data_IF_167637309161
#
_entry.id   IF_167637309161
#
_cell.length_a   1.000
_cell.length_b   1.000
_cell.length_c   1.000
_cell.angle_alpha   90.00
_cell.angle_beta   90.00
_cell.angle_gamma   90.00
#
_symmetry.space_group_name_H-M   'P 1'
#
loop_
_entity.id
_entity.type
_entity.pdbx_description
1 polymer ?
#
# COMPACT_ATOMS: atom_id res chain seq x y z
N UNK A 1 21.01 3.52 -0.31
CA UNK A 1 20.07 3.43 -0.49
C UNK A 1 19.69 2.03 -1.57
N UNK A 2 18.43 1.93 -1.44
CA UNK A 2 17.71 0.39 -1.44
C UNK A 2 17.57 0.48 -3.33
N UNK A 3 17.88 -1.00 -4.07
CA UNK A 3 17.47 -0.63 -5.42
C UNK A 3 16.30 -1.71 -5.33
N UNK A 4 15.48 -1.03 -6.73
CA UNK A 4 14.29 -1.98 -6.97
C UNK A 4 15.42 -3.18 -8.21
N UNK A 5 14.96 -4.07 -7.76
CA UNK A 5 15.10 -5.14 -8.61
C UNK A 5 14.68 -5.33 -9.67
N UNK A 6 15.20 -5.79 -11.14
CA UNK A 6 14.68 -6.49 -12.24
C UNK A 6 13.64 -7.62 -11.31
N UNK A 7 12.67 -7.65 -12.00
CA UNK A 7 11.49 -9.18 -11.70
C UNK A 7 10.79 -8.38 -10.68
N UNK A 8 10.94 -7.52 -9.69
CA UNK A 8 10.18 -7.10 -8.75
C UNK A 8 8.69 -6.41 -8.66
N UNK A 9 7.74 -7.23 -7.75
CA UNK A 9 6.29 -6.87 -7.87
C UNK A 9 5.98 -5.60 -6.83
N UNK A 10 4.75 -5.05 -7.45
CA UNK A 10 4.17 -4.08 -6.53
C UNK A 10 2.76 -4.26 -6.67
N UNK A 11 1.85 -4.33 -5.53
CA UNK A 11 0.76 -4.43 -5.35
C UNK A 11 0.20 -3.60 -4.52
N UNK A 12 -1.05 -2.63 -4.84
CA UNK A 12 -1.95 -2.02 -3.73
C UNK A 12 -3.41 -2.78 -3.88
N UNK A 13 -3.60 -1.54 -2.94
CA UNK A 13 -5.47 -1.53 -2.86
C UNK A 13 -5.55 -3.25 -3.21
N UNK A 14 -5.78 -3.53 -2.32
CA UNK A 14 -6.58 -5.10 -2.90
C UNK A 14 -7.66 -5.34 -1.47
N UNK A 15 -7.60 -4.74 -0.26
CA UNK A 15 -8.70 -4.81 0.15
C UNK A 15 -9.50 -5.77 0.46
N UNK A 16 -8.33 -7.07 0.87
CA UNK A 16 -8.35 -8.51 1.42
C UNK A 16 -9.86 -7.94 2.47
N UNK A 17 -10.10 -9.11 2.91
CA UNK A 17 -11.05 -10.19 2.43
C UNK A 17 -12.35 -9.47 1.63
N UNK A 18 -12.68 -8.21 1.89
CA UNK A 18 -14.28 -7.71 1.84
C UNK A 18 -13.81 -7.59 -0.34
N UNK A 19 -13.02 -6.98 -0.88
CA UNK A 19 -13.52 -7.79 -2.36
C UNK A 19 -12.53 -8.59 -2.93
N UNK A 20 -12.82 -9.75 -2.30
CA UNK A 20 -12.28 -10.94 -2.41
C UNK A 20 -10.54 -11.71 -2.33
N UNK A 21 -10.39 -12.60 -2.98
CA UNK A 21 -9.16 -13.64 -2.64
C UNK A 21 -8.41 -13.24 -3.74
N UNK A 22 -8.23 -12.64 -4.12
CA UNK A 22 -7.74 -12.05 -5.29
C UNK A 22 -5.78 -12.17 -5.14
N UNK A 23 -5.29 -11.47 -3.78
CA UNK A 23 -4.26 -11.63 -3.67
C UNK A 23 -3.71 -12.85 -2.88
N UNK A 24 -4.50 -13.85 -2.12
CA UNK A 24 -4.23 -14.75 -1.74
C UNK A 24 -3.76 -15.92 -3.32
N UNK A 25 -4.16 -15.47 -4.04
CA UNK A 25 -4.24 -16.49 -5.22
C UNK A 25 -3.37 -15.83 -5.71
N UNK A 26 -2.81 -14.41 -5.93
CA UNK A 26 -1.91 -14.03 -7.14
C UNK A 26 -0.12 -14.22 -5.89
N UNK A 27 -0.49 -14.25 -4.59
CA UNK A 27 0.66 -14.23 -3.31
C UNK A 27 1.23 -15.73 -3.55
N UNK A 28 0.25 -16.43 -4.06
CA UNK A 28 0.00 -18.28 -4.13
C UNK A 28 0.68 -19.06 -5.21
N UNK A 29 0.51 -17.94 -6.46
CA UNK A 29 1.00 -18.10 -7.92
C UNK A 29 2.28 -17.14 -7.93
N UNK A 30 3.03 -16.29 -7.18
CA UNK A 30 4.45 -16.16 -7.64
C UNK A 30 4.96 -17.02 -8.28
N UNK A 31 6.16 -16.25 -9.06
CA UNK A 31 7.09 -17.09 -9.78
C UNK A 31 7.97 -17.06 -8.22
N UNK A 32 8.67 -18.47 -8.21
CA UNK A 32 9.82 -18.97 -7.12
C UNK A 32 10.86 -17.88 -7.47
N UNK A 33 11.08 -17.49 -8.23
CA UNK A 33 12.37 -16.11 -8.15
C UNK A 33 12.20 -15.43 -8.32
N UNK A 34 11.33 -14.57 -7.53
CA UNK A 34 10.43 -13.34 -7.34
C UNK A 34 11.35 -12.75 -6.40
N UNK A 35 12.09 -11.64 -6.72
CA UNK A 35 13.26 -10.98 -5.80
C UNK A 35 12.73 -9.92 -4.95
N UNK A 36 11.59 -9.58 -4.94
CA UNK A 36 11.41 -8.49 -4.27
C UNK A 36 9.77 -8.31 -4.51
N UNK A 37 9.30 -8.38 -3.71
CA UNK A 37 7.42 -8.04 -3.51
C UNK A 37 7.62 -6.78 -2.45
N UNK A 38 6.74 -5.52 -3.05
CA UNK A 38 6.04 -4.21 -2.86
C UNK A 38 4.80 -4.18 -2.45
N UNK A 39 4.31 -4.34 -1.26
CA UNK A 39 2.95 -3.85 -0.50
C UNK A 39 2.85 -2.58 -0.15
N UNK A 40 2.02 -2.16 -1.39
CA UNK A 40 1.74 -0.45 -1.65
C UNK A 40 0.92 -0.07 -0.60
N UNK A 41 0.06 -0.14 0.71
CA UNK A 41 -0.89 -0.21 1.32
C UNK A 41 -1.82 -0.63 0.77
N UNK A 42 -3.11 -0.57 1.68
CA UNK A 42 -4.73 -0.76 1.80
C UNK A 42 -4.44 -2.16 1.02
N UNK A 43 -3.33 -3.42 1.66
CA UNK A 43 -3.66 -4.80 1.67
C UNK A 43 -4.71 -5.16 2.10
N UNK A 44 -5.01 -4.89 3.15
CA UNK A 44 -6.05 -5.45 4.31
C UNK A 44 -7.12 -4.31 3.62
N UNK A 45 -8.62 -4.48 3.85
CA UNK A 45 -9.95 -3.73 3.71
C UNK A 45 -9.96 -2.94 5.44
N UNK A 46 -8.77 -3.43 6.36
CA UNK A 46 -8.74 -3.03 7.55
C UNK A 46 -7.52 -3.88 8.61
N UNK A 47 -6.52 -3.32 8.98
CA UNK A 47 -6.05 -4.33 9.64
C UNK A 47 -4.73 -3.71 10.79
N UNK A 48 -4.36 -3.65 11.84
CA UNK A 48 -3.73 -2.91 12.74
C UNK A 48 -3.58 -3.62 14.39
N UNK A 49 -2.28 -3.99 14.60
CA UNK A 49 -1.77 -4.88 15.81
C UNK A 49 -2.51 -5.05 16.85
N UNK A 50 -3.16 -3.59 17.13
CA UNK A 50 -4.03 -3.48 18.42
C UNK A 50 -5.49 -4.18 19.10
N UNK A 51 -5.47 -4.96 17.53
CA UNK A 51 -7.06 -5.58 17.42
C UNK A 51 -6.66 -6.87 17.35
N UNK A 52 -6.89 -7.74 18.30
CA UNK A 52 -6.87 -9.39 17.95
C UNK A 52 -7.57 -9.94 17.51
N UNK A 53 -9.22 -9.11 17.37
CA UNK A 53 -10.11 -9.53 16.06
C UNK A 53 -9.67 -9.91 14.85
N UNK A 54 -9.26 -8.23 14.71
CA UNK A 54 -8.65 -8.17 13.29
C UNK A 54 -7.72 -8.83 13.00
N UNK A 55 -6.82 -9.35 13.45
CA UNK A 55 -5.75 -10.19 12.93
C UNK A 55 -6.22 -11.81 13.03
N UNK A 56 -7.10 -12.08 14.00
CA UNK A 56 -7.35 -13.69 13.61
C UNK A 56 -8.10 -13.63 12.22
N UNK A 57 -9.33 -12.55 11.66
CA UNK A 57 -9.67 -12.07 10.81
C UNK A 57 -8.89 -12.25 9.30
N UNK A 58 -7.74 -11.93 9.71
CA UNK A 58 -6.98 -11.41 8.11
C UNK A 58 -5.49 -12.89 8.49
N UNK A 59 -6.09 -13.82 9.25
CA UNK A 59 -4.91 -14.71 9.45
C UNK A 59 -4.25 -15.50 8.39
N UNK A 60 -5.24 -15.72 7.67
CA UNK A 60 -4.65 -16.62 6.21
C UNK A 60 -3.89 -15.79 5.56
N UNK A 61 -3.85 -14.24 5.31
CA UNK A 61 -3.20 -13.87 4.31
C UNK A 61 -2.09 -13.10 5.15
N UNK A 62 -2.16 -13.08 6.33
CA UNK A 62 -0.98 -12.87 7.59
C UNK A 62 0.02 -13.40 7.35
N UNK A 63 -0.65 -14.94 7.48
CA UNK A 63 0.49 -16.16 7.46
C UNK A 63 1.01 -16.46 5.75
N UNK A 64 0.50 -15.95 5.06
CA UNK A 64 0.85 -16.11 3.38
C UNK A 64 2.17 -15.38 3.35
N UNK A 65 1.73 -13.59 3.96
CA UNK A 65 2.56 -13.09 3.75
C UNK A 65 4.16 -13.64 4.78
N UNK A 66 4.12 -13.81 5.71
CA UNK A 66 5.26 -14.25 6.46
C UNK A 66 5.65 -15.56 5.94
N UNK A 67 5.11 -16.53 5.53
CA UNK A 67 5.85 -17.72 4.83
C UNK A 67 6.45 -17.23 3.29
N UNK A 68 5.98 -16.82 2.72
CA UNK A 68 6.67 -15.61 1.79
C UNK A 68 8.07 -14.92 1.85
N UNK A 69 8.16 -14.43 3.19
CA UNK A 69 8.73 -13.37 3.98
C UNK A 69 10.09 -14.24 3.97
N UNK A 70 9.78 -15.76 4.07
CA UNK A 70 10.98 -16.45 4.32
C UNK A 70 12.02 -16.60 2.61
N UNK A 71 11.30 -16.26 1.53
CA UNK A 71 12.13 -16.69 0.50
C UNK A 71 12.59 -15.09 -0.32
N UNK A 72 11.67 -14.42 -0.69
CA UNK A 72 10.92 -13.09 -0.94
C UNK A 72 11.50 -11.95 0.11
N UNK A 73 12.51 -11.19 -0.47
CA UNK A 73 12.55 -9.50 -0.12
C UNK A 73 11.11 -8.84 -0.15
N UNK A 74 10.33 -8.66 1.01
CA UNK A 74 9.49 -7.96 1.22
C UNK A 74 9.51 -6.63 2.24
N UNK A 75 8.80 -5.28 1.04
CA UNK A 75 8.69 -4.43 1.65
C UNK A 75 7.08 -4.13 1.79
N UNK A 76 6.68 -3.64 2.61
CA UNK A 76 5.40 -3.04 3.41
C UNK A 76 5.56 -1.44 3.59
N UNK A 77 4.26 -0.99 2.78
CA UNK A 77 4.03 0.22 2.64
C UNK A 77 3.11 0.45 3.44
N UNK A 78 2.52 0.85 4.82
CA UNK A 78 1.49 1.25 5.50
C UNK A 78 0.23 2.23 5.03
N UNK A 79 -0.94 1.75 4.60
CA UNK A 79 -1.28 2.55 4.17
C UNK A 79 -2.61 3.03 5.43
N UNK A 80 -3.96 3.85 4.81
CA UNK A 80 -4.69 3.84 5.86
C UNK A 80 -5.79 3.15 6.36
N UNK A 81 -5.76 2.25 5.54
CA UNK A 81 -6.63 0.92 6.02
C UNK A 81 -5.81 -0.02 7.24
N UNK A 82 -4.20 -0.31 7.11
CA UNK A 82 -3.70 -1.32 7.38
C UNK A 82 -2.54 -0.32 7.84
N UNK A 83 -2.72 -0.34 9.24
CA UNK A 83 -1.18 0.06 9.90
C UNK A 83 -0.89 -0.46 11.39
N UNK A 84 0.01 0.28 12.10
CA UNK A 84 1.04 -0.33 12.99
C UNK A 84 1.12 -1.65 12.29
N UNK A 85 1.99 -2.19 11.77
CA UNK A 85 1.84 -3.51 11.82
C UNK A 85 3.15 -4.54 11.08
N UNK A 86 4.19 -3.46 11.69
CA UNK A 86 5.52 -4.38 11.86
C UNK A 86 5.45 -5.55 12.89
N UNK A 87 4.83 -5.61 13.84
CA UNK A 87 4.61 -6.82 15.25
C UNK A 87 4.18 -8.25 14.09
N UNK A 88 2.89 -7.94 13.31
CA UNK A 88 2.91 -8.73 12.64
C UNK A 88 3.53 -9.37 11.72
N UNK A 89 4.79 -9.32 11.04
CA UNK A 89 5.68 -9.38 9.39
C UNK A 89 6.66 -8.95 10.18
N UNK A 90 7.52 -10.17 11.05
CA UNK A 90 8.62 -10.10 11.82
C UNK A 90 9.94 -9.71 11.20
N UNK A 91 9.55 -10.51 9.06
CA UNK A 91 10.52 -10.36 8.66
C UNK A 91 10.04 -9.55 7.14
N UNK A 92 9.44 -8.72 7.24
CA UNK A 92 9.08 -7.84 6.09
C UNK A 92 9.49 -6.33 6.64
N UNK A 93 10.05 -5.65 6.18
CA UNK A 93 10.26 -4.23 6.52
C UNK A 93 9.13 -3.51 5.74
N UNK A 94 9.15 -3.35 7.53
CA UNK A 94 7.25 -2.25 7.19
C UNK A 94 7.66 -0.59 7.32
N UNK A 95 7.64 0.20 6.23
CA UNK A 95 7.46 1.43 6.62
C UNK A 95 5.84 2.10 7.02
N UNK A 96 6.28 2.90 8.00
CA UNK A 96 5.20 3.25 8.34
C UNK A 96 4.99 4.86 8.00
N UNK A 97 3.08 5.42 7.99
CA UNK A 97 2.94 6.75 7.26
C UNK A 97 4.21 7.89 7.25
N UNK A 98 4.45 7.78 8.54
CA UNK A 98 5.70 8.99 9.24
C UNK A 98 7.40 8.63 8.14
N UNK A 99 7.59 7.47 8.04
CA UNK A 99 8.72 6.95 7.20
C UNK A 99 8.79 7.36 6.17
N UNK A 100 6.92 7.56 4.82
CA UNK A 100 6.69 7.58 3.94
C UNK A 100 7.18 8.84 3.09
N UNK A 101 8.12 9.50 2.25
CA UNK A 101 7.97 8.28 1.53
C UNK A 101 9.31 7.98 1.84
N UNK A 102 9.76 6.59 1.23
CA UNK A 102 11.57 6.29 1.23
C UNK A 102 11.68 5.80 -0.43
N UNK A 103 12.96 6.22 -0.55
CA UNK A 103 13.86 6.34 -1.49
C UNK A 103 14.40 5.17 -1.53
N UNK A 104 14.35 4.88 -2.72
CA UNK A 104 14.93 3.44 -3.37
C UNK A 104 15.41 3.58 -5.08
N UNK A 105 16.31 3.49 -5.55
CA UNK A 105 16.48 3.49 -7.09
C UNK A 105 16.09 2.71 -7.59
N UNK A 106 16.14 2.99 -9.48
CA UNK A 106 15.78 2.10 -10.04
C UNK A 106 16.67 1.96 -11.31
N UNK A 107 17.56 1.11 -11.40
CA UNK A 107 18.85 1.94 -12.33
C UNK A 107 19.66 2.80 -11.75
N UNK A 108 19.62 3.64 -12.53
CA UNK A 108 20.12 5.39 -12.03
C UNK A 108 19.10 6.28 -11.41
N UNK A 109 17.80 6.01 -11.73
CA UNK A 109 17.07 7.00 -11.29
C UNK A 109 16.30 6.79 -9.97
N UNK A 110 16.15 8.11 -9.11
CA UNK A 110 15.63 8.15 -7.79
C UNK A 110 14.02 7.95 -7.31
N UNK A 111 13.74 6.67 -7.22
CA UNK A 111 12.43 6.56 -6.99
C UNK A 111 11.98 7.05 -5.15
N UNK A 112 10.74 7.62 -5.25
CA UNK A 112 10.19 7.65 -3.85
C UNK A 112 8.74 6.91 -3.72
N UNK A 113 9.06 6.02 -2.88
CA UNK A 113 7.92 5.17 -2.97
C UNK A 113 6.97 5.69 -1.97
N UNK A 114 5.93 5.53 -1.91
CA UNK A 114 4.48 5.81 -0.96
C UNK A 114 3.08 5.06 -0.72
N UNK A 115 2.44 4.83 -0.13
CA UNK A 115 1.17 4.13 0.09
C UNK A 115 -0.10 5.72 -1.20
N UNK A 116 0.29 6.92 -0.41
CA UNK A 116 -0.24 7.95 -1.33
C UNK A 116 -1.14 9.20 -0.35
N UNK A 117 -1.41 8.36 0.82
CA UNK A 117 -2.19 9.27 1.56
C UNK A 117 -1.61 10.05 2.68
N UNK A 118 0.15 10.33 2.20
CA UNK A 118 0.73 11.14 3.02
C UNK A 118 0.95 13.00 2.91
N UNK A 119 0.63 12.92 1.59
CA UNK A 119 0.27 14.92 1.08
C UNK A 119 -0.36 15.00 0.37
N UNK A 120 -0.91 16.49 0.01
CA UNK A 120 -1.90 16.95 -0.19
C UNK A 120 -3.03 16.66 0.34
N UNK A 121 -3.19 15.93 1.66
CA UNK A 121 -4.38 15.55 2.44
C UNK A 121 -5.27 16.77 3.53
N UNK A 122 -6.45 16.66 3.33
CA UNK A 122 -6.87 17.96 4.31
C UNK A 122 -6.31 17.61 5.72
N UNK A 123 -6.27 18.86 6.78
CA UNK A 123 -5.77 18.92 8.13
C UNK A 123 -6.59 17.98 9.40
N UNK A 124 -7.77 17.78 8.69
CA UNK A 124 -8.50 16.53 9.17
C UNK A 124 -8.24 15.58 9.45
N UNK A 125 -8.21 14.85 8.00
CA UNK A 125 -7.57 13.57 7.48
C UNK A 125 -6.18 13.71 8.27
N UNK A 126 -5.08 14.31 8.17
CA UNK A 126 -3.52 14.36 8.84
C UNK A 126 -4.02 14.24 10.29
N UNK A 127 -4.96 14.67 11.20
CA UNK A 127 -5.39 14.62 12.55
C UNK A 127 -6.02 13.00 12.79
N UNK A 128 -6.30 12.85 11.64
CA UNK A 128 -7.44 11.90 12.14
C UNK A 128 -6.28 10.72 12.06
N UNK A 129 -5.89 10.26 11.25
CA UNK A 129 -4.88 9.44 10.69
C UNK A 129 -3.70 9.54 11.75
N UNK A 130 -3.05 10.56 12.43
CA UNK A 130 -2.40 10.85 13.54
C UNK A 130 -2.84 10.04 14.86
N UNK A 131 -4.68 10.08 14.84
CA UNK A 131 -5.16 10.05 16.23
C UNK A 131 -5.32 8.28 16.26
N UNK A 132 -5.56 7.38 15.32
CA UNK A 132 -5.61 6.37 15.03
C UNK A 132 -4.50 5.47 15.22
N UNK A 133 -3.72 5.96 14.65
CA UNK A 133 -2.10 5.53 14.29
C UNK A 133 -1.40 5.44 15.93
N UNK A 134 -1.93 5.88 17.22
CA UNK A 134 -1.57 6.41 18.39
C UNK A 134 -1.64 5.13 19.10
N UNK A 135 -0.72 3.95 19.33
CA UNK A 135 -0.98 2.95 19.99
C UNK A 135 -1.55 2.90 21.41
N UNK A 136 -0.96 4.35 22.52
CA UNK A 136 -1.86 4.19 23.46
C UNK A 136 -2.55 4.69 23.47
N UNK A 137 -3.33 5.72 22.85
CA UNK A 137 -4.65 5.97 22.74
C UNK A 137 -5.50 5.19 22.53
N UNK A 138 -5.26 4.38 21.15
CA UNK A 138 -5.19 3.01 20.79
C UNK A 138 -5.60 2.23 22.14
N UNK A 139 -4.74 2.09 22.62
CA UNK A 139 -5.34 1.01 23.79
C UNK A 139 -6.10 1.00 24.28
N UNK A 140 -6.88 2.14 25.05
CA UNK A 140 -7.30 2.62 26.09
C UNK A 140 -8.72 3.29 25.77
N UNK A 141 -8.96 3.03 24.12
CA UNK A 141 -10.32 3.28 23.93
C UNK A 141 -11.83 2.35 23.84
N UNK A 142 -12.85 2.12 24.77
CA UNK A 142 -13.78 1.31 25.51
C UNK A 142 -14.42 0.80 24.33
N UNK A 143 -14.84 1.11 23.33
CA UNK A 143 -15.77 0.97 22.15
C UNK A 143 -14.86 0.33 21.16
N UNK A 144 -13.99 0.01 21.06
CA UNK A 144 -13.06 -0.50 19.76
C UNK A 144 -13.68 -1.35 18.77
N UNK A 145 -13.86 -3.02 19.37
CA UNK A 145 -14.73 -3.59 18.47
C UNK A 145 -16.06 -3.37 18.10
N UNK A 146 -16.81 -2.51 18.82
CA UNK A 146 -17.81 -2.03 18.00
C UNK A 146 -17.92 -1.15 16.96
N UNK A 147 -16.96 0.20 17.27
CA UNK A 147 -16.57 0.97 16.15
C UNK A 147 -16.27 0.56 14.95
N UNK A 148 -14.91 -0.73 14.99
CA UNK A 148 -14.92 -1.17 14.22
C UNK A 148 -15.54 -1.91 13.38
N UNK A 149 -16.21 -3.08 13.93
CA UNK A 149 -17.65 -3.60 13.15
C UNK A 149 -18.32 -2.67 12.63
N UNK A 150 -18.58 -1.93 13.13
CA UNK A 150 -19.44 -0.52 12.34
C UNK A 150 -18.62 0.25 11.21
N UNK A 151 -17.09 0.45 11.05
CA UNK A 151 -16.51 0.60 10.49
C UNK A 151 -16.47 -0.58 9.37
N UNK A 152 -16.38 -1.80 9.01
CA UNK A 152 -16.00 -2.92 8.54
C UNK A 152 -17.58 -3.18 7.59
N UNK A 153 -18.64 -2.42 8.69
CA UNK A 153 -19.81 -2.93 7.73
C UNK A 153 -20.47 -1.35 6.98
N UNK A 154 -19.17 -0.49 6.94
CA UNK A 154 -19.74 0.53 5.97
C UNK A 154 -18.29 0.77 4.87
N UNK A 155 -17.36 0.02 5.36
CA UNK A 155 -16.53 -0.69 4.19
C UNK A 155 -17.01 -1.77 3.15
N UNK A 156 -17.76 -2.12 3.70
CA UNK A 156 -18.58 -3.67 3.06
C UNK A 156 -19.10 -2.51 1.56
N UNK A 157 -19.59 -1.70 2.07
CA UNK A 157 -20.75 -0.98 1.03
C UNK A 157 -20.35 -0.15 0.04
N UNK A 158 -18.57 0.36 0.69
CA UNK A 158 -18.24 1.55 -0.13
C UNK A 158 -17.81 0.94 -1.20
N UNK A 159 -18.25 2.01 -3.00
CA UNK A 159 -18.10 2.06 -3.70
C UNK A 159 -16.72 2.30 -4.33
N UNK A 160 -15.51 1.60 -4.05
CA UNK A 160 -14.03 2.05 -4.32
C UNK A 160 -13.82 1.98 -5.68
N UNK A 161 -14.24 1.32 -6.63
CA UNK A 161 -13.91 1.59 -8.05
C UNK A 161 -14.21 2.75 -8.59
N UNK A 162 -13.82 3.82 -8.82
CA UNK A 162 -14.55 5.42 -10.08
C UNK A 162 -13.24 6.15 -10.36
N UNK A 163 -13.45 6.36 -11.37
CA UNK A 163 -12.60 7.54 -11.93
C UNK A 163 -12.46 8.45 -11.33
N UNK A 164 -11.25 9.04 -10.53
CA UNK A 164 -11.25 10.24 -10.10
C UNK A 164 -10.97 11.21 -11.33
N UNK A 165 -11.94 12.19 -10.89
CA UNK A 165 -11.98 13.40 -12.02
C UNK A 165 -10.59 14.49 -11.32
N UNK A 166 -10.32 15.10 -11.74
CA UNK A 166 -9.47 16.21 -11.36
C UNK A 166 -7.68 15.49 -10.94
N UNK A 167 -7.66 14.32 -11.30
CA UNK A 167 -6.32 13.76 -10.64
C UNK A 167 -5.11 14.37 -10.82
N UNK A 168 -5.11 14.46 -12.24
CA UNK A 168 -3.55 14.94 -12.23
C UNK A 168 -3.42 16.47 -11.24
N UNK A 169 -4.55 17.17 -11.03
CA UNK A 169 -4.01 18.13 -10.19
C UNK A 169 -4.30 17.47 -9.09
N UNK A 170 -4.19 16.65 -8.78
CA UNK A 170 -3.87 15.83 -7.24
C UNK A 170 -2.38 15.53 -7.50
N UNK A 171 -2.00 15.05 -8.46
CA UNK A 171 -1.03 14.19 -8.61
C UNK A 171 -0.12 15.97 -8.65
N UNK A 172 -0.05 16.95 -9.43
CA UNK A 172 0.88 17.73 -9.21
C UNK A 172 0.57 18.62 -8.00
N UNK A 173 -0.19 18.70 -7.00
CA UNK A 173 -0.07 18.96 -5.75
C UNK A 173 1.01 18.00 -4.57
N UNK A 174 0.48 16.95 -5.26
CA UNK A 174 1.74 15.67 -4.20
C UNK A 174 3.02 16.04 -5.15
N UNK A 175 3.66 16.34 -6.23
CA UNK A 175 5.05 16.70 -6.38
C UNK A 175 5.33 17.81 -5.98
N UNK A 176 4.70 19.02 -5.96
CA UNK A 176 4.79 20.31 -5.15
C UNK A 176 5.16 19.45 -3.52
N UNK A 177 4.49 18.97 -2.82
CA UNK A 177 4.56 18.75 -1.79
C UNK A 177 6.14 18.44 -1.66
N UNK A 178 6.72 17.16 -2.36
CA UNK A 178 7.71 16.17 -2.65
C UNK A 178 8.79 17.68 -2.90
N UNK A 179 8.98 18.58 -3.29
CA UNK A 179 9.52 19.52 -3.44
C UNK A 179 9.85 20.03 -2.30
N UNK A 180 8.77 20.42 -1.67
CA UNK A 180 8.48 20.88 -0.11
C UNK A 180 9.34 20.48 0.58
N UNK A 181 9.50 19.42 0.81
CA UNK A 181 10.33 18.61 1.36
C UNK A 181 11.92 18.16 1.05
N UNK A 182 12.25 18.65 0.50
CA UNK A 182 13.65 18.68 -0.22
C UNK A 182 14.07 17.65 -1.39
N UNK A 183 12.95 16.60 -1.69
CA UNK A 183 12.98 15.87 -2.95
C UNK A 183 13.46 17.00 -4.10
N UNK A 184 14.70 16.12 -5.07
CA UNK A 184 14.87 16.86 -6.11
C UNK A 184 13.48 16.49 -7.24
N UNK A 185 13.20 17.27 -8.47
CA UNK A 185 12.45 17.48 -9.34
C UNK A 185 12.69 15.93 -10.63
N UNK A 186 13.88 15.49 -10.04
CA UNK A 186 14.29 14.59 -10.78
C UNK A 186 14.28 12.97 -10.46
N UNK A 187 13.30 12.97 -9.61
CA UNK A 187 13.23 12.02 -8.77
C UNK A 187 11.21 11.25 -9.66
N UNK A 188 11.16 10.12 -9.36
CA UNK A 188 10.10 9.79 -9.81
C UNK A 188 9.33 9.03 -8.23
N UNK A 189 7.97 9.15 -8.44
CA UNK A 189 7.10 9.05 -7.15
C UNK A 189 6.17 7.87 -7.71
N UNK A 190 6.36 6.47 -6.96
CA UNK A 190 5.32 5.58 -6.46
C UNK A 190 4.27 5.05 -6.04
N UNK A 191 3.02 5.45 -5.89
CA UNK A 191 1.91 5.73 -4.82
C UNK A 191 0.87 4.58 -5.30
N UNK A 192 0.56 4.02 -4.45
CA UNK A 192 -0.81 3.64 -4.42
C UNK A 192 -2.30 4.10 -4.33
N UNK A 193 -3.13 4.11 -3.12
CA UNK A 193 -3.96 4.63 -2.86
C UNK A 193 -5.05 5.25 -3.78
N UNK A 194 -5.04 5.62 -5.42
CA UNK A 194 -5.76 6.50 -5.41
C UNK A 194 -6.87 5.62 -6.81
N UNK A 195 -6.16 4.17 -6.84
CA UNK A 195 -6.85 3.44 -7.54
C UNK A 195 -7.14 4.00 -9.12
N UNK A 196 -5.97 4.40 -9.67
CA UNK A 196 -5.78 4.82 -10.96
C UNK A 196 -5.60 4.27 -11.92
N UNK A 197 -4.24 3.43 -11.58
CA UNK A 197 -3.66 2.73 -12.52
C UNK A 197 -2.96 3.64 -13.72
N UNK A 198 -2.20 4.28 -13.79
CA UNK A 198 -1.83 5.52 -14.70
C UNK A 198 -0.61 6.09 -14.02
N UNK A 199 0.09 6.40 -15.81
CA UNK A 199 1.48 7.44 -15.53
C UNK A 199 1.24 8.29 -16.02
N UNK A 200 1.43 9.61 -15.22
CA UNK A 200 1.36 11.12 -15.22
C UNK A 200 2.56 11.86 -14.88
N UNK A 201 3.61 12.47 -16.10
CA UNK A 201 5.17 13.31 -15.64
C UNK A 201 5.86 11.97 -14.89
N UNK A 202 6.18 12.67 -13.97
CA UNK A 202 7.64 11.79 -13.18
C UNK A 202 6.49 10.79 -11.74
N UNK A 203 4.93 10.77 -12.07
CA UNK A 203 4.43 10.11 -11.38
C UNK A 203 3.27 8.86 -11.63
N UNK A 204 4.04 7.56 -10.84
CA UNK A 204 3.07 6.59 -10.71
C UNK A 204 2.19 5.95 -9.81
N UNK A 205 0.50 6.55 -10.27
CA UNK A 205 -0.34 5.98 -9.67
C UNK A 205 -0.62 4.12 -10.23
N UNK A 206 -0.47 4.02 -9.00
CA UNK A 206 -0.48 2.12 -9.24
C UNK A 206 -1.68 1.73 -9.00
N UNK A 207 -1.89 0.65 -10.19
CA UNK A 207 -3.04 -0.14 -10.15
C UNK A 207 -3.42 -0.69 -8.98
N UNK A 208 -5.08 -0.48 -8.74
CA UNK A 208 -5.50 -1.26 -7.36
C UNK A 208 -5.96 -2.86 -7.87
N UNK A 209 -5.07 -3.65 -6.72
CA UNK A 209 -5.67 -4.93 -7.38
C UNK A 209 -6.91 -5.61 -7.62
N UNK A 210 -7.63 -4.91 -7.00
CA UNK A 210 -9.35 -5.00 -7.05
C UNK A 210 -9.93 -4.59 -8.42
N UNK A 211 -9.52 -2.46 -8.25
CA UNK A 211 -10.29 -2.33 -9.65
C UNK A 211 -10.10 -2.45 -11.23
N UNK A 212 -9.05 -2.44 -11.40
CA UNK A 212 -7.74 -2.97 -12.29
C UNK A 212 -7.51 -3.67 -12.28
N UNK A 213 -7.55 -4.58 -11.58
CA UNK A 213 -7.14 -6.39 -11.67
C UNK A 213 -5.47 -6.82 -12.29
N UNK A 214 -4.94 -5.68 -12.19
CA UNK A 214 -3.48 -5.26 -12.40
C UNK A 214 -2.50 -5.48 -11.01
N UNK A 215 -1.79 -5.44 -11.65
CA UNK A 215 -0.33 -5.63 -10.69
C UNK A 215 0.66 -4.68 -11.63
N UNK A 216 2.30 -3.97 -10.52
CA UNK A 216 3.16 -3.50 -11.61
C UNK A 216 4.09 -4.21 -11.29
N UNK A 217 5.23 -4.28 -12.22
CA UNK A 217 6.17 -5.36 -12.53
C UNK A 217 7.51 -4.69 -13.11
N UNK A 218 8.67 -4.84 -12.65
CA UNK A 218 9.99 -3.98 -13.26
C UNK A 218 9.91 -5.02 -14.26
N UNK A 219 10.07 -4.54 -15.31
CA UNK A 219 10.37 -5.37 -16.68
C UNK A 219 11.37 -4.63 -17.49
N UNK A 220 12.69 -5.03 -18.01
CA UNK A 220 14.29 -4.53 -18.16
C UNK A 220 14.24 -2.70 -17.90
N UNK A 221 13.73 -2.55 -17.17
CA UNK A 221 14.33 -1.68 -15.75
C UNK A 221 13.28 -0.20 -15.88
N UNK A 222 12.13 -1.00 -16.15
CA UNK A 222 10.92 0.32 -16.22
C UNK A 222 9.86 -0.81 -15.76
N UNK A 223 8.90 -0.06 -15.04
CA UNK A 223 7.50 -0.19 -14.32
C UNK A 223 6.54 -0.56 -15.20
N UNK A 224 6.11 -1.46 -15.35
CA UNK A 224 4.84 -1.72 -16.37
C UNK A 224 3.59 -2.24 -15.84
N UNK A 225 2.66 -2.49 -16.21
CA UNK A 225 1.59 -2.62 -15.28
C UNK A 225 1.19 -3.81 -16.09
N UNK A 226 0.85 -4.46 -15.54
CA UNK A 226 0.50 -6.19 -16.16
C UNK A 226 -1.14 -6.60 -15.38
N UNK A 227 -2.28 -7.44 -16.28
CA UNK A 227 -3.44 -8.12 -15.62
C UNK A 227 -2.55 -9.43 -14.60
N UNK A 228 -3.29 -9.00 -13.72
CA UNK A 228 -2.70 -10.81 -12.57
C UNK A 228 -3.60 -11.65 -13.32
N UNK A 229 -2.43 -12.76 -13.39
CA UNK A 229 -2.74 -14.15 -14.23
C UNK A 229 -4.12 -14.87 -13.93
N UNK A 230 -5.03 -14.46 -14.56
CA UNK A 230 -6.26 -15.13 -14.59
C UNK A 230 -5.61 -16.54 -14.45
N UNK A 231 -6.24 -17.43 -13.16
CA UNK A 231 -6.24 -19.22 -13.31
C UNK A 231 -7.39 -19.34 -14.05
#
# INVERSE_FOLDING_TARGET
MRAIKEGAIFIADSHYPHHGEAIIELLTSLPPNTPQLFLMGDIFDILFAHAPFLIEYNQKLIDLINALSDSIEIFYFEGNHDFNLQALFPKVTVYTLKQQPQIFTLGVQSVGLAHGDRFAMSKGYRFYTRFIRNQTLMRYLPFKQKLINRQIDLLKKKKICKKFEGFEKRVERILRCYRLHGYDDNFEVIEGHYHQGTFYQNYIALPSLVCQKEIAFVENGAIVFKTKPTT
#
